data_IF_295264965934
#
_entry.id   IF_295264965934
#
_cell.length_a   1.000
_cell.length_b   1.000
_cell.length_c   1.000
_cell.angle_alpha   90.00
_cell.angle_beta   90.00
_cell.angle_gamma   90.00
#
_symmetry.space_group_name_H-M   'P 1'
#
loop_
_entity.id
_entity.type
_entity.pdbx_description
1 polymer ?
#
# COMPACT_ATOMS: atom_id res chain seq x y z
N UNK A 1 12.47 7.60 32.62
CA UNK A 1 11.37 7.28 33.29
C UNK A 1 10.73 8.28 32.06
N UNK A 2 10.11 7.92 30.52
CA UNK A 2 9.61 8.94 29.86
C UNK A 2 8.60 8.46 29.90
N UNK A 3 7.01 9.56 30.11
CA UNK A 3 5.78 9.37 30.27
C UNK A 3 5.42 9.20 28.57
N UNK A 4 5.08 8.01 28.37
CA UNK A 4 3.86 7.84 27.17
C UNK A 4 2.86 7.89 27.74
N UNK A 5 2.17 8.96 28.12
CA UNK A 5 0.91 9.84 28.05
C UNK A 5 0.03 9.59 26.72
N UNK A 6 -1.20 8.91 27.39
CA UNK A 6 -1.99 8.88 26.81
C UNK A 6 -3.11 10.06 27.19
N UNK A 7 -3.37 11.31 26.17
CA UNK A 7 -3.49 12.93 26.61
C UNK A 7 -4.83 12.63 27.34
N UNK A 8 -4.25 13.58 28.71
CA UNK A 8 -5.62 13.95 29.90
C UNK A 8 -5.24 15.77 29.73
N UNK A 9 -6.15 16.40 29.70
CA UNK A 9 -5.71 18.05 29.35
C UNK A 9 -4.79 18.30 30.37
N UNK A 10 -3.14 19.03 30.28
CA UNK A 10 -2.45 19.38 31.21
C UNK A 10 -1.26 19.00 30.80
N UNK A 11 -0.50 19.85 30.46
CA UNK A 11 1.25 20.09 30.46
C UNK A 11 1.48 20.77 29.16
N UNK A 12 1.65 22.24 28.98
CA UNK A 12 2.35 22.94 28.22
C UNK A 12 3.85 22.91 28.42
N UNK A 13 4.77 23.83 27.51
CA UNK A 13 5.76 23.87 27.61
C UNK A 13 7.41 22.68 27.03
N UNK A 14 6.70 21.85 26.08
CA UNK A 14 7.66 20.91 25.39
C UNK A 14 7.09 20.93 23.67
N UNK A 15 8.33 20.91 22.67
CA UNK A 15 7.48 20.39 21.60
C UNK A 15 7.90 18.89 21.36
N UNK A 16 6.75 18.59 20.11
CA UNK A 16 6.53 17.21 20.06
C UNK A 16 7.11 16.51 19.19
N UNK A 17 7.15 15.15 18.59
CA UNK A 17 7.08 14.37 17.55
C UNK A 17 5.99 13.60 17.61
N UNK A 18 4.98 13.01 16.72
CA UNK A 18 4.36 12.01 16.64
C UNK A 18 4.32 11.24 15.53
N UNK A 19 4.46 10.20 16.36
CA UNK A 19 4.15 8.71 15.61
C UNK A 19 2.37 8.61 15.54
N UNK A 20 2.05 7.95 13.76
CA UNK A 20 0.72 7.62 13.60
C UNK A 20 0.98 7.13 13.00
N UNK A 21 -0.09 5.52 12.84
CA UNK A 21 -0.21 4.33 11.83
C UNK A 21 0.60 3.82 11.60
N UNK A 22 1.65 2.95 12.35
CA UNK A 22 2.31 1.66 11.69
C UNK A 22 2.40 1.06 11.94
N UNK A 23 1.34 0.47 13.31
CA UNK A 23 1.24 -0.57 14.15
C UNK A 23 0.06 -1.54 13.77
N UNK A 24 -0.83 -1.23 13.48
CA UNK A 24 -1.79 -2.42 13.25
C UNK A 24 -1.38 -3.53 12.64
N UNK A 25 -0.32 -3.91 11.80
CA UNK A 25 -0.13 -4.47 10.87
C UNK A 25 1.96 -5.15 11.45
N UNK A 26 2.65 -4.26 11.94
CA UNK A 26 3.72 -4.66 12.34
C UNK A 26 3.82 -5.91 13.46
N UNK A 27 5.07 -6.67 13.39
CA UNK A 27 5.47 -7.37 14.28
C UNK A 27 5.70 -6.79 15.38
N UNK A 28 5.55 -7.35 16.93
CA UNK A 28 6.12 -7.52 17.88
C UNK A 28 7.15 -6.62 18.27
N UNK A 29 8.38 -7.27 17.19
CA UNK A 29 9.89 -6.76 17.27
C UNK A 29 10.28 -5.14 16.65
N UNK A 30 9.22 -4.82 15.69
CA UNK A 30 9.03 -3.62 15.28
C UNK A 30 8.64 -2.40 16.25
N UNK A 31 7.99 -2.94 17.27
CA UNK A 31 7.20 -2.22 18.13
C UNK A 31 8.47 -1.95 19.23
N UNK A 32 9.22 -2.97 19.59
CA UNK A 32 9.89 -2.59 20.77
C UNK A 32 11.13 -1.93 20.49
N UNK A 33 11.51 -2.42 19.04
CA UNK A 33 12.63 -1.33 17.94
C UNK A 33 11.97 0.28 18.29
N UNK A 34 10.56 0.32 18.12
CA UNK A 34 10.05 1.65 17.96
C UNK A 34 9.99 2.45 19.70
N UNK A 35 9.90 1.37 20.32
CA UNK A 35 10.13 2.03 22.04
C UNK A 35 10.92 2.32 22.55
N UNK A 36 11.94 1.55 22.65
CA UNK A 36 13.78 1.14 22.44
C UNK A 36 14.50 2.98 21.50
N UNK A 37 13.35 3.31 20.37
CA UNK A 37 14.50 4.87 19.53
C UNK A 37 13.44 5.78 21.11
N UNK A 38 12.19 5.80 20.87
CA UNK A 38 11.40 6.45 21.29
C UNK A 38 11.82 6.89 22.70
N UNK A 39 12.04 5.93 23.70
CA UNK A 39 12.86 6.39 24.82
C UNK A 39 13.96 6.85 25.34
N UNK A 40 14.58 6.98 24.24
CA UNK A 40 15.89 7.93 23.75
C UNK A 40 15.62 8.93 23.66
N UNK A 41 14.79 9.44 22.84
CA UNK A 41 14.38 10.66 22.60
C UNK A 41 14.00 12.03 23.65
N UNK A 42 14.60 13.04 23.40
CA UNK A 42 14.63 14.32 24.25
C UNK A 42 13.04 14.99 23.99
N UNK A 43 12.62 14.78 22.44
CA UNK A 43 11.01 15.45 22.20
C UNK A 43 10.13 14.67 22.79
N UNK A 44 8.77 15.23 23.06
CA UNK A 44 7.67 14.72 23.51
C UNK A 44 6.76 13.49 22.37
N UNK A 45 6.78 12.34 22.29
CA UNK A 45 6.34 11.51 21.18
C UNK A 45 5.03 11.05 21.78
N UNK A 46 4.03 11.47 20.95
CA UNK A 46 2.69 10.65 20.64
C UNK A 46 2.63 9.76 19.91
N UNK A 47 2.50 8.62 20.67
CA UNK A 47 2.34 7.42 19.64
C UNK A 47 0.69 6.83 20.25
N UNK A 48 0.27 6.64 18.86
CA UNK A 48 -1.14 6.01 18.72
C UNK A 48 -0.99 4.62 17.50
N UNK A 49 -1.26 3.75 18.45
CA UNK A 49 -2.24 2.16 17.91
C UNK A 49 -3.36 2.03 16.97
N UNK A 50 -4.32 2.27 17.59
CA UNK A 50 -6.01 2.04 16.99
C UNK A 50 -6.13 3.57 16.56
N UNK A 51 -5.45 4.52 16.71
CA UNK A 51 -6.06 5.73 16.12
C UNK A 51 -5.45 6.42 15.05
N UNK A 52 -5.86 7.07 14.15
CA UNK A 52 -5.21 8.49 13.33
C UNK A 52 -4.81 9.56 14.42
N UNK A 53 -3.60 9.83 14.34
CA UNK A 53 -3.11 11.00 14.71
C UNK A 53 -3.34 12.14 14.03
N UNK A 54 -3.86 13.04 14.20
CA UNK A 54 -3.52 14.47 13.35
C UNK A 54 -2.02 14.77 13.49
N UNK A 55 -1.74 15.44 13.18
CA UNK A 55 -0.57 16.09 12.48
C UNK A 55 -0.71 17.38 12.57
N UNK A 56 -2.39 18.15 12.79
CA UNK A 56 -2.37 19.41 12.58
C UNK A 56 -2.46 20.46 14.10
N UNK A 57 -1.51 19.49 15.55
CA UNK A 57 -1.24 21.05 16.30
C UNK A 57 0.13 21.21 16.43
N UNK A 58 0.29 22.73 16.78
CA UNK A 58 1.31 23.25 16.04
C UNK A 58 2.52 23.07 16.53
N UNK A 59 2.58 22.02 17.52
CA UNK A 59 4.05 21.66 17.93
C UNK A 59 4.50 20.38 17.52
N UNK A 60 3.90 19.56 16.32
CA UNK A 60 4.03 18.66 15.70
C UNK A 60 5.43 18.95 15.15
N UNK A 61 6.95 18.65 15.01
CA UNK A 61 7.65 17.82 14.42
C UNK A 61 8.26 17.45 13.30
N UNK A 62 7.72 16.32 13.23
CA UNK A 62 7.65 14.75 12.36
C UNK A 62 6.74 14.26 12.66
N UNK A 63 6.07 13.25 11.55
CA UNK A 63 5.15 12.34 11.54
C UNK A 63 5.85 11.21 10.97
N UNK A 64 5.79 9.98 11.36
CA UNK A 64 6.25 8.38 11.48
C UNK A 64 5.09 8.00 11.09
N UNK A 65 4.59 7.33 10.02
CA UNK A 65 3.16 6.43 9.61
C UNK A 65 3.60 5.67 8.49
N UNK A 66 2.88 4.91 7.98
CA UNK A 66 2.63 4.18 6.57
C UNK A 66 2.67 4.84 5.69
N UNK A 67 2.18 5.90 5.00
CA UNK A 67 2.46 6.43 4.02
C UNK A 67 0.84 6.01 2.93
N UNK A 68 -0.46 5.94 4.08
CA UNK A 68 -1.75 6.48 3.14
C UNK A 68 -1.83 7.82 2.85
N UNK A 69 -2.43 7.98 1.78
CA UNK A 69 -3.04 9.59 0.96
C UNK A 69 -3.28 10.29 1.77
N UNK A 70 -4.27 10.05 2.99
CA UNK A 70 -4.72 11.12 3.71
C UNK A 70 -3.84 11.26 4.51
N UNK A 71 -2.79 10.40 5.07
CA UNK A 71 -1.84 11.10 6.73
C UNK A 71 -0.52 12.20 5.36
N UNK A 72 -0.41 12.00 3.86
CA UNK A 72 0.47 12.43 3.35
C UNK A 72 -0.06 13.90 2.94
N UNK A 73 -1.30 14.11 2.67
CA UNK A 73 -2.50 15.23 2.46
C UNK A 73 -2.06 16.11 3.92
N UNK A 74 -2.57 15.37 5.02
CA UNK A 74 -2.72 15.80 6.54
C UNK A 74 -1.13 16.65 6.83
N UNK A 75 -0.44 15.59 6.68
CA UNK A 75 1.23 16.30 6.71
C UNK A 75 1.78 17.52 5.51
N UNK A 76 1.17 17.37 4.42
CA UNK A 76 1.03 18.53 3.48
C UNK A 76 0.60 19.75 4.03
N UNK A 77 -0.64 19.81 4.00
CA UNK A 77 -1.78 20.75 5.05
C UNK A 77 -1.03 21.59 5.85
N UNK A 78 -0.26 20.89 7.34
CA UNK A 78 -0.03 21.53 8.17
C UNK A 78 1.52 21.69 8.10
N UNK A 79 2.10 21.05 6.71
CA UNK A 79 3.98 21.53 6.75
C UNK A 79 4.90 20.65 7.42
N UNK A 80 4.19 19.32 8.41
CA UNK A 80 4.79 18.53 8.78
C UNK A 80 5.83 17.59 8.09
N UNK A 81 6.86 17.43 8.23
CA UNK A 81 7.93 16.32 7.43
C UNK A 81 7.67 15.27 7.88
N UNK A 82 8.15 13.83 7.47
CA UNK A 82 7.43 12.47 7.42
C UNK A 82 8.58 11.71 6.97
N UNK A 83 8.73 10.53 7.87
CA UNK A 83 9.08 9.40 7.74
C UNK A 83 7.91 8.21 7.34
N UNK A 84 8.35 7.52 6.19
CA UNK A 84 7.29 6.47 5.79
C UNK A 84 7.85 5.03 5.80
N UNK A 85 6.62 4.21 6.34
CA UNK A 85 7.17 2.82 6.31
C UNK A 85 6.24 1.95 5.83
N UNK A 86 6.42 2.13 4.15
CA UNK A 86 5.07 1.60 3.44
C UNK A 86 5.38 -0.33 4.07
N UNK A 87 4.07 -0.86 3.77
CA UNK A 87 3.56 -2.35 4.11
C UNK A 87 3.07 -2.91 3.06
N UNK A 88 2.14 -2.22 2.21
CA UNK A 88 2.19 -3.00 1.11
C UNK A 88 1.18 -1.82 0.17
N UNK A 89 1.09 -2.23 -1.70
CA UNK A 89 0.13 -1.10 -2.17
C UNK A 89 1.07 0.02 -2.44
N UNK A 90 -0.29 0.69 -2.82
CA UNK A 90 0.04 2.45 -3.18
C UNK A 90 1.19 3.21 -2.07
N UNK A 91 1.12 2.54 -1.08
CA UNK A 91 2.08 3.45 0.22
C UNK A 91 3.95 3.64 -0.27
N UNK A 92 4.29 2.66 -1.51
CA UNK A 92 5.53 2.72 -1.81
C UNK A 92 5.47 4.04 -2.53
N UNK A 93 4.56 4.12 -3.59
CA UNK A 93 3.97 5.29 -4.69
C UNK A 93 4.44 6.83 -3.52
N UNK A 94 3.48 6.67 -2.47
CA UNK A 94 3.67 7.71 -1.61
C UNK A 94 5.07 8.00 -1.18
N UNK A 95 5.51 6.98 -0.88
CA UNK A 95 6.94 7.33 0.27
C UNK A 95 7.73 7.79 -1.02
N UNK A 96 7.72 7.43 -2.45
CA UNK A 96 9.16 7.60 -3.57
C UNK A 96 8.78 9.07 -3.49
N UNK A 97 7.55 9.32 -3.53
CA UNK A 97 6.99 10.74 -3.83
C UNK A 97 7.70 11.79 -3.06
N UNK A 98 7.08 11.36 -1.88
CA UNK A 98 7.50 12.14 -0.50
C UNK A 98 9.25 12.45 -0.75
N UNK A 99 10.18 11.21 -0.32
CA UNK A 99 11.68 11.46 -0.69
C UNK A 99 11.67 12.08 -1.98
N UNK A 100 11.40 12.05 -2.75
CA UNK A 100 11.90 12.96 -4.32
C UNK A 100 11.33 14.28 -4.28
N UNK A 101 10.25 14.75 -3.54
CA UNK A 101 10.20 15.97 -3.85
C UNK A 101 10.89 16.65 -1.99
N UNK A 102 11.88 15.75 -1.56
CA UNK A 102 12.19 16.18 -0.18
C UNK A 102 11.49 16.53 1.14
N UNK A 103 10.60 15.64 1.51
CA UNK A 103 9.79 16.53 2.63
C UNK A 103 9.61 15.26 3.27
N UNK A 104 10.17 13.88 3.09
CA UNK A 104 10.57 13.19 4.03
C UNK A 104 11.31 12.27 3.73
N UNK A 105 11.57 11.20 4.25
CA UNK A 105 12.61 9.68 4.30
C UNK A 105 11.25 8.13 4.31
N UNK A 106 11.82 7.38 3.25
CA UNK A 106 11.58 6.60 3.09
C UNK A 106 12.26 5.64 4.30
N UNK A 107 11.63 4.20 4.98
CA UNK A 107 12.25 3.60 5.71
C UNK A 107 11.18 1.85 4.79
N UNK A 108 12.22 0.86 4.99
CA UNK A 108 11.65 -0.36 4.50
C UNK A 108 11.64 -1.40 5.64
N UNK A 109 10.44 -1.32 5.86
CA UNK A 109 10.07 -2.56 6.65
C UNK A 109 10.51 -3.66 7.29
N UNK A 110 11.38 -3.83 6.01
CA UNK A 110 12.07 -5.46 5.86
C UNK A 110 13.35 -5.10 7.00
N UNK A 111 13.97 -3.73 6.66
CA UNK A 111 15.36 -3.56 7.54
C UNK A 111 15.22 -1.95 8.49
N UNK A 112 14.25 -2.30 9.47
CA UNK A 112 13.99 -1.29 10.69
C UNK A 112 14.79 -2.34 11.42
N UNK A 113 16.36 -0.97 12.34
CA UNK A 113 16.57 -1.23 13.31
C UNK A 113 16.53 -0.37 14.13
N UNK A 114 17.05 -0.28 15.35
CA UNK A 114 17.08 1.15 16.31
C UNK A 114 18.02 2.42 15.62
N UNK A 115 19.42 2.10 15.03
CA UNK A 115 20.00 2.58 14.49
C UNK A 115 18.97 3.04 13.28
N UNK A 116 18.88 2.68 12.31
CA UNK A 116 17.62 3.20 10.94
C UNK A 116 16.87 4.18 11.18
N UNK A 117 16.26 3.81 12.20
CA UNK A 117 15.20 4.58 12.96
C UNK A 117 15.32 6.29 13.64
N UNK A 118 16.61 5.80 14.54
CA UNK A 118 17.14 7.11 15.39
C UNK A 118 17.72 7.97 14.03
N UNK A 119 18.53 7.45 13.29
CA UNK A 119 19.20 8.14 12.09
C UNK A 119 18.43 9.23 11.33
N UNK A 120 17.05 8.05 10.70
CA UNK A 120 16.29 8.84 10.15
C UNK A 120 14.96 10.17 11.03
N UNK A 121 15.15 9.84 11.62
CA UNK A 121 14.12 10.68 12.78
C UNK A 121 15.41 11.98 12.80
N UNK A 122 16.64 11.70 13.27
CA UNK A 122 17.81 12.84 13.25
C UNK A 122 17.93 13.42 11.65
N UNK A 123 17.74 12.72 10.58
CA UNK A 123 18.03 13.31 9.52
C UNK A 123 16.70 14.38 9.10
N UNK A 124 15.58 13.99 9.39
CA UNK A 124 14.40 15.04 9.15
C UNK A 124 13.92 15.88 9.89
N UNK A 125 14.59 15.75 10.96
CA UNK A 125 13.93 17.03 12.79
C UNK A 125 15.02 17.92 12.31
N UNK A 126 16.61 17.61 12.34
CA UNK A 126 17.36 18.33 12.47
C UNK A 126 18.02 19.06 10.52
N UNK A 127 17.72 18.14 9.78
CA UNK A 127 18.14 18.92 8.44
C UNK A 127 16.78 20.00 7.88
N UNK A 128 16.91 21.20 7.84
CA UNK A 128 16.11 22.06 7.85
C UNK A 128 15.18 21.92 6.12
N UNK A 129 16.13 21.37 5.43
CA UNK A 129 15.60 21.17 3.76
C UNK A 129 14.31 20.28 4.08
N UNK A 130 13.81 19.51 4.78
CA UNK A 130 12.65 18.58 4.55
C UNK A 130 11.53 19.43 5.15
N UNK A 131 11.67 20.19 6.48
CA UNK A 131 10.72 21.54 6.70
C UNK A 131 10.64 22.55 5.86
N UNK A 132 11.56 22.80 5.43
CA UNK A 132 11.29 23.81 4.44
C UNK A 132 10.57 23.72 2.86
N UNK A 133 10.83 22.72 2.74
CA UNK A 133 10.25 21.91 1.28
C UNK A 133 8.76 21.43 1.72
N UNK A 134 8.48 20.74 3.00
CA UNK A 134 6.83 20.56 3.10
C UNK A 134 6.30 21.96 3.45
N UNK A 135 7.31 23.17 3.72
CA UNK A 135 6.53 24.12 4.36
C UNK A 135 5.95 24.62 3.12
N UNK A 136 7.13 24.82 1.89
CA UNK A 136 6.36 25.33 0.40
C UNK A 136 5.63 24.31 -0.13
N UNK A 137 5.31 23.36 -0.37
CA UNK A 137 4.23 22.77 -0.56
C UNK A 137 2.85 22.98 0.47
N UNK A 138 3.22 23.18 2.07
CA UNK A 138 2.10 23.92 2.67
C UNK A 138 1.55 24.81 1.99
N UNK A 139 1.80 25.99 1.70
CA UNK A 139 2.13 26.94 1.12
C UNK A 139 1.17 26.85 -0.46
N UNK A 140 1.67 26.08 -1.34
CA UNK A 140 1.11 25.78 -2.52
C UNK A 140 -0.47 25.26 -2.59
N UNK A 141 -0.55 24.50 -1.03
CA UNK A 141 -1.77 23.82 -0.78
C UNK A 141 -2.49 24.55 -0.39
N UNK A 142 -2.37 25.56 0.68
CA UNK A 142 -3.26 26.58 0.86
C UNK A 142 -3.41 27.55 -0.27
N UNK A 143 -2.95 27.89 -1.07
CA UNK A 143 -3.05 28.85 -2.53
C UNK A 143 -4.10 28.39 -3.09
N UNK A 144 -5.43 27.99 -2.73
CA UNK A 144 -6.85 27.52 -3.37
C UNK A 144 -7.50 28.72 -3.68
N UNK A 145 -8.14 29.00 -4.92
CA UNK A 145 -8.52 29.88 -5.59
C UNK A 145 -9.77 30.62 -4.98
N UNK A 146 -10.63 29.14 -3.66
CA UNK A 146 -11.42 29.82 -3.32
C UNK A 146 -11.43 28.88 -1.53
N UNK A 147 -11.64 29.81 -0.60
CA UNK A 147 -11.69 29.16 0.66
C UNK A 147 -12.50 28.06 1.10
N UNK A 148 -12.30 27.21 2.03
CA UNK A 148 -12.95 25.89 2.06
C UNK A 148 -14.28 26.04 2.27
N UNK A 149 -15.12 27.50 3.08
CA UNK A 149 -15.95 27.73 3.08
C UNK A 149 -16.86 27.93 1.99
N UNK A 150 -15.94 29.28 1.30
CA UNK A 150 -16.64 29.59 0.12
C UNK A 150 -16.67 28.79 -1.15
N UNK A 151 -16.24 27.37 -1.30
CA UNK A 151 -16.13 26.34 -2.07
C UNK A 151 -17.28 25.50 -1.78
N UNK A 152 -17.26 25.64 -0.42
CA UNK A 152 -18.92 24.31 -0.10
C UNK A 152 -20.09 25.52 -0.52
N UNK A 153 -19.95 26.10 -0.11
CA UNK A 153 -21.29 27.43 -0.30
C UNK A 153 -21.80 27.54 -1.94
N UNK A 154 -20.68 27.88 -3.08
CA UNK A 154 -20.83 27.15 -4.44
C UNK A 154 -21.47 26.10 -4.59
N UNK A 155 -20.54 25.26 -4.42
CA UNK A 155 -21.43 23.44 -4.58
C UNK A 155 -22.53 23.35 -4.15
N UNK A 156 -23.31 24.03 -3.01
CA UNK A 156 -24.32 23.71 -2.75
C UNK A 156 -25.38 24.79 -3.77
N UNK A 157 -25.06 26.16 -4.13
CA UNK A 157 -25.91 26.56 -4.57
C UNK A 157 -25.88 26.17 -6.27
N UNK A 158 -24.71 25.48 -6.60
CA UNK A 158 -24.68 24.93 -7.81
C UNK A 158 -25.79 23.72 -8.08
N UNK A 159 -25.81 22.64 -6.83
CA UNK A 159 -26.70 21.69 -7.04
C UNK A 159 -28.03 22.43 -6.86
N UNK A 160 -28.29 22.99 -6.15
CA UNK A 160 -29.70 24.30 -5.92
C UNK A 160 -30.19 24.62 -7.43
N UNK A 161 -29.42 24.48 -7.92
CA UNK A 161 -29.57 25.64 -9.80
C UNK A 161 -29.57 24.89 -10.60
N UNK A 162 -28.98 24.05 -10.78
CA UNK A 162 -28.73 22.79 -12.00
C UNK A 162 -28.79 21.24 -11.63
N UNK A 163 -29.34 20.88 -10.31
CA UNK A 163 -29.80 19.49 -9.91
C UNK A 163 -28.02 18.59 -9.90
N UNK A 164 -28.10 17.48 -8.98
CA UNK A 164 -26.97 16.94 -8.68
C UNK A 164 -26.77 15.80 -9.12
N UNK A 165 -27.39 15.20 -10.07
CA UNK A 165 -27.58 14.18 -10.85
C UNK A 165 -26.22 13.59 -11.91
N UNK A 166 -25.51 14.85 -12.36
CA UNK A 166 -24.08 14.95 -13.11
C UNK A 166 -23.39 15.16 -12.03
N UNK A 167 -23.13 15.39 -10.95
CA UNK A 167 -21.92 15.13 -9.78
C UNK A 167 -22.26 13.41 -9.08
N UNK A 168 -23.32 13.24 -9.40
CA UNK A 168 -23.48 11.30 -8.92
C UNK A 168 -22.54 10.51 -9.75
N UNK A 169 -21.61 10.13 -9.60
CA UNK A 169 -21.04 8.42 -10.21
C UNK A 169 -21.79 7.69 -10.45
N UNK A 170 -22.20 7.15 -11.49
CA UNK A 170 -23.25 6.22 -12.19
C UNK A 170 -22.54 4.92 -11.23
N UNK A 171 -21.74 4.77 -10.91
CA UNK A 171 -21.47 3.40 -9.89
C UNK A 171 -22.55 3.77 -8.69
N UNK A 172 -23.03 4.69 -8.47
CA UNK A 172 -24.03 4.73 -7.17
C UNK A 172 -25.59 4.25 -7.75
N UNK A 173 -25.72 4.54 -9.01
CA UNK A 173 -27.15 3.78 -9.18
C UNK A 173 -26.79 2.62 -9.82
N UNK A 174 -25.96 2.04 -9.75
CA UNK A 174 -25.48 0.61 -10.86
C UNK A 174 -25.81 -0.71 -9.77
N UNK A 175 -26.66 -1.76 -10.26
CA UNK A 175 -26.97 -2.80 -9.44
C UNK A 175 -25.93 -3.48 -9.24
N UNK A 176 -25.83 -4.75 -8.32
CA UNK A 176 -24.50 -5.70 -7.96
C UNK A 176 -23.83 -6.03 -8.79
N UNK A 177 -24.33 -6.79 -9.89
CA UNK A 177 -23.99 -7.69 -10.89
C UNK A 177 -22.60 -6.89 -11.89
N UNK A 178 -23.48 -5.05 -12.00
CA UNK A 178 -22.61 -4.30 -12.58
C UNK A 178 -21.47 -3.61 -11.84
N UNK A 179 -21.78 -3.47 -10.56
CA UNK A 179 -20.91 -2.76 -9.67
C UNK A 179 -19.15 -3.58 -9.64
N UNK A 180 -19.60 -4.86 -9.71
CA UNK A 180 -18.61 -5.95 -9.70
C UNK A 180 -18.22 -6.80 -10.63
N UNK A 181 -18.33 -6.16 -11.84
CA UNK A 181 -18.25 -6.65 -13.08
C UNK A 181 -18.41 -8.45 -13.20
N UNK A 182 -19.33 -8.59 -12.67
CA UNK A 182 -19.62 -10.31 -12.76
C UNK A 182 -19.36 -11.05 -13.84
N UNK A 183 -20.34 -10.89 -14.75
CA UNK A 183 -20.59 -11.17 -16.32
C UNK A 183 -19.40 -11.00 -16.67
N UNK A 184 -18.53 -9.80 -16.72
CA UNK A 184 -16.99 -10.00 -17.46
C UNK A 184 -15.86 -10.79 -16.59
N UNK A 185 -15.92 -10.94 -15.60
CA UNK A 185 -15.50 -12.04 -14.53
C UNK A 185 -15.60 -13.11 -15.04
N UNK A 186 -17.37 -14.04 -15.27
CA UNK A 186 -17.22 -15.26 -16.08
C UNK A 186 -17.13 -15.95 -16.86
N UNK A 187 -16.77 -14.17 -18.14
CA UNK A 187 -16.39 -14.69 -19.35
C UNK A 187 -15.07 -14.75 -19.02
N UNK A 188 -14.44 -14.15 -18.73
CA UNK A 188 -12.52 -13.93 -19.05
C UNK A 188 -12.31 -15.80 -17.71
N UNK A 189 -13.14 -15.80 -16.59
CA UNK A 189 -13.03 -16.95 -16.10
C UNK A 189 -12.85 -18.25 -17.18
N UNK A 190 -13.89 -18.56 -18.34
CA UNK A 190 -14.51 -19.66 -18.74
C UNK A 190 -13.37 -19.34 -19.94
N UNK A 191 -13.11 -18.51 -20.31
CA UNK A 191 -12.07 -18.71 -21.54
C UNK A 191 -10.25 -19.19 -21.23
N UNK A 192 -10.35 -18.80 -19.86
CA UNK A 192 -9.05 -19.30 -19.04
C UNK A 192 -9.32 -20.62 -18.88
N UNK A 193 -10.49 -20.89 -18.21
CA UNK A 193 -10.52 -22.56 -18.42
C UNK A 193 -10.72 -23.52 -19.65
N UNK A 194 -11.30 -22.93 -20.63
CA UNK A 194 -11.33 -22.89 -21.83
C UNK A 194 -9.93 -23.54 -22.35
N UNK A 195 -8.66 -22.98 -22.66
CA UNK A 195 -7.54 -22.90 -22.84
C UNK A 195 -6.91 -23.86 -21.86
N UNK A 196 -6.88 -23.91 -20.21
CA UNK A 196 -6.71 -24.92 -19.85
C UNK A 196 -6.72 -26.21 -20.23
N UNK A 197 -8.44 -26.38 -20.62
CA UNK A 197 -8.95 -27.35 -21.45
C UNK A 197 -8.52 -28.20 -22.51
N UNK A 198 -8.10 -27.15 -23.76
CA UNK A 198 -7.51 -27.64 -24.61
C UNK A 198 -6.28 -28.03 -24.73
N UNK A 199 -5.18 -27.34 -23.41
CA UNK A 199 -3.86 -27.80 -23.35
C UNK A 199 -3.68 -29.17 -22.86
N UNK A 200 -4.85 -29.36 -21.50
CA UNK A 200 -4.96 -30.69 -21.00
C UNK A 200 -5.71 -31.49 -22.09
N UNK A 201 -6.11 -31.75 -23.01
CA UNK A 201 -6.67 -32.00 -24.08
C UNK A 201 -5.31 -32.71 -25.20
N UNK A 202 -4.56 -31.66 -25.30
CA UNK A 202 -3.13 -31.62 -26.40
C UNK A 202 -2.52 -32.80 -25.61
N UNK A 203 -2.01 -32.82 -24.38
CA UNK A 203 -1.21 -33.22 -23.37
C UNK A 203 -1.93 -34.73 -23.25
N UNK A 204 -2.97 -34.72 -23.04
CA UNK A 204 -3.94 -36.13 -22.84
C UNK A 204 -3.45 -36.91 -24.92
N UNK A 205 -3.50 -36.44 -25.30
CA UNK A 205 -3.44 -36.72 -27.01
C UNK A 205 -1.99 -37.18 -27.31
N UNK A 206 -0.95 -36.18 -26.78
CA UNK A 206 0.49 -36.78 -26.81
C UNK A 206 0.89 -37.77 -25.68
N UNK A 207 0.02 -37.90 -24.62
CA UNK A 207 0.73 -39.09 -23.65
C UNK A 207 -0.08 -40.39 -24.50
N UNK A 208 -1.66 -40.31 -25.06
CA UNK A 208 -1.77 -41.44 -25.72
C UNK A 208 -0.90 -41.78 -26.73
N UNK A 209 -0.27 -40.52 -28.02
CA UNK A 209 0.33 -41.11 -28.93
C UNK A 209 1.58 -41.68 -28.53
N UNK A 210 2.07 -41.23 -27.44
CA UNK A 210 3.70 -41.32 -26.91
C UNK A 210 3.80 -43.29 -26.43
N UNK A 211 2.88 -43.29 -25.83
CA UNK A 211 2.11 -44.63 -25.22
C UNK A 211 1.48 -45.59 -26.22
N UNK A 212 1.03 -45.19 -27.28
CA UNK A 212 0.04 -46.17 -28.25
C UNK A 212 1.81 -46.59 -29.24
N UNK A 213 2.49 -45.81 -29.69
CA UNK A 213 3.70 -46.45 -30.61
C UNK A 213 4.70 -47.03 -29.62
N UNK A 214 4.87 -47.23 -28.27
CA UNK A 214 5.94 -48.10 -27.90
C UNK A 214 4.63 -49.37 -27.90
N UNK A 215 3.64 -49.49 -27.75
CA UNK A 215 3.00 -50.85 -27.40
C UNK A 215 3.19 -51.33 -29.13
N UNK A 216 2.55 -50.16 -30.01
CA UNK A 216 2.73 -51.19 -31.02
C UNK A 216 4.23 -51.62 -31.19
N UNK A 217 5.07 -50.68 -30.97
CA UNK A 217 6.65 -51.65 -31.44
C UNK A 217 7.14 -52.70 -30.75
N UNK A 218 6.63 -52.63 -29.47
CA UNK A 218 7.15 -53.90 -28.74
C UNK A 218 6.31 -55.22 -29.41
N UNK A 219 4.92 -55.04 -29.68
CA UNK A 219 3.83 -56.27 -30.78
C UNK A 219 5.04 -56.61 -31.69
N UNK A 220 5.46 -55.04 -32.79
CA UNK A 220 6.00 -55.71 -34.36
C UNK A 220 7.57 -56.55 -33.63
N UNK A 221 8.05 -56.09 -32.49
CA UNK A 221 9.07 -57.27 -31.80
C UNK A 221 9.22 -58.41 -31.80
N UNK A 222 7.99 -58.73 -31.41
CA UNK A 222 8.22 -60.39 -30.70
C UNK A 222 7.34 -60.71 -31.74
N UNK A 223 6.55 -60.34 -33.03
CA UNK A 223 6.03 -61.02 -33.86
C UNK A 223 7.13 -61.21 -34.99
N UNK A 224 8.30 -60.51 -35.33
CA UNK A 224 9.34 -60.45 -35.55
C UNK A 224 10.21 -61.41 -35.65
N UNK A 225 10.16 -61.78 -33.87
CA UNK A 225 11.26 -62.61 -33.12
C UNK A 225 10.26 -64.11 -33.45
N UNK A 226 9.01 -64.03 -32.94
CA UNK A 226 8.50 -65.25 -33.24
C UNK A 226 8.11 -65.71 -34.95
N UNK A 227 8.38 -65.21 -36.40
CA UNK A 227 8.24 -65.83 -37.30
C UNK A 227 10.09 -65.95 -37.42
N UNK A 228 10.66 -65.67 -37.02
CA UNK A 228 12.41 -66.34 -37.17
C UNK A 228 12.38 -66.98 -36.31
N UNK A 229 11.79 -67.47 -35.17
CA UNK A 229 12.20 -68.67 -34.84
C UNK A 229 11.26 -69.83 -35.46
N UNK A 230 10.05 -69.29 -36.23
CA UNK A 230 9.47 -70.32 -36.95
C UNK A 230 10.08 -70.79 -38.66
N UNK A 231 11.05 -70.26 -38.87
CA UNK A 231 12.04 -70.55 -40.37
C UNK A 231 13.55 -71.09 -40.07
N UNK A 232 13.80 -71.32 -38.77
CA UNK A 232 14.94 -72.25 -38.26
C UNK A 232 14.41 -73.50 -37.31
N UNK A 233 13.04 -73.98 -37.15
CA UNK A 233 12.76 -75.13 -36.77
C UNK A 233 11.90 -75.93 -37.82
#
# INVERSE_FOLDING_TARGET
MTRIKGWGHGGEHRPGVRGSAVTAELNDDVMDTFAAVFSKLSQRVLWKRDAKVQSGHPKTRLLIYHGGSHGVMEAIYHGVPMIIIPLFGDQYAHAVRVQEKGMGVMLDKSNLTEESVMEAIREVIDNPKYKQRVQHFSNIHHDAPLKPLERAVYWIEHVMKFGGDHLRPRSADMNFIELYMIDTVIFLSSLVLFLLYVEYLFLKKCYRCVCNRSTTRKTKVTEYESSVIRQIV
#
